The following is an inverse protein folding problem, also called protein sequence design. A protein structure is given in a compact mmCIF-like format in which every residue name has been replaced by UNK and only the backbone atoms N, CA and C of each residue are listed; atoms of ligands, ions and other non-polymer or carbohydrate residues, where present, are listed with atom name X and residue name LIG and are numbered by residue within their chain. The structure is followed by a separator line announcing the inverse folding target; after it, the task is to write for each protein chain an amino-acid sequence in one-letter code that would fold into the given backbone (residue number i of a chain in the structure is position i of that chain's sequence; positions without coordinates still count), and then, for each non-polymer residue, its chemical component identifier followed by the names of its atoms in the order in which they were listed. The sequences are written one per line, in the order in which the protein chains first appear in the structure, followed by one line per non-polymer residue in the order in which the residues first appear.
data_IF_924920258153
#
_entry.id   IF_924920258153
#
_cell.length_a   1.000
_cell.length_b   1.000
_cell.length_c   1.000
_cell.angle_alpha   90.00
_cell.angle_beta   90.00
_cell.angle_gamma   90.00
#
_symmetry.space_group_name_H-M   'P 1'
#
loop_
_entity.id
_entity.type
_entity.pdbx_description
1 polymer ?
#
# COMPACT_ATOMS: atom_id res chain seq x y z
N UNK A 1 -15.46 5.67 24.14
CA UNK A 1 -15.64 5.05 25.13
C UNK A 1 -14.16 4.40 26.38
N UNK A 2 -12.68 4.57 25.39
CA UNK A 2 -11.45 4.69 25.80
C UNK A 2 -11.42 5.76 27.35
N UNK A 3 -12.26 6.98 27.00
CA UNK A 3 -11.92 8.04 28.25
C UNK A 3 -13.12 7.71 29.47
N UNK A 4 -13.57 6.61 29.79
CA UNK A 4 -14.37 6.12 30.65
C UNK A 4 -13.87 4.92 32.05
N UNK A 5 -13.31 4.56 31.50
CA UNK A 5 -11.81 4.28 32.47
C UNK A 5 -10.86 5.18 33.68
N UNK A 6 -10.40 5.23 34.64
CA UNK A 6 -9.53 6.15 35.56
C UNK A 6 -8.94 6.94 34.96
N UNK A 7 -9.03 8.10 34.96
CA UNK A 7 -8.09 9.35 34.00
C UNK A 7 -6.48 8.66 34.04
N UNK A 8 -5.99 8.36 35.26
CA UNK A 8 -4.84 7.63 35.63
C UNK A 8 -4.24 6.82 34.32
N UNK A 9 -5.58 5.55 34.12
CA UNK A 9 -5.15 4.51 33.50
C UNK A 9 -5.72 4.74 31.85
N UNK A 10 -6.65 5.53 31.33
CA UNK A 10 -6.65 6.09 30.03
C UNK A 10 -5.44 7.17 29.23
N UNK A 11 -4.89 7.91 30.77
CA UNK A 11 -3.42 8.46 30.17
C UNK A 11 -2.38 7.36 30.37
N UNK A 12 -2.37 6.28 30.49
CA UNK A 12 -1.13 5.57 30.77
C UNK A 12 -1.59 4.60 28.95
N UNK A 13 -2.51 4.59 28.89
CA UNK A 13 -3.10 3.86 27.41
C UNK A 13 -2.84 4.98 25.91
N UNK A 14 -3.07 6.00 26.36
CA UNK A 14 -2.54 7.14 25.68
C UNK A 14 -1.13 7.19 25.08
N UNK A 15 -0.49 7.47 26.41
CA UNK A 15 1.33 7.69 26.14
C UNK A 15 1.59 6.18 25.43
N UNK A 16 0.96 5.15 25.85
CA UNK A 16 1.73 3.85 25.13
C UNK A 16 1.27 3.82 23.64
N UNK A 17 0.01 3.97 23.43
CA UNK A 17 -0.59 4.20 22.35
C UNK A 17 0.21 5.38 21.27
N UNK A 18 0.53 6.28 21.83
CA UNK A 18 1.07 7.74 21.60
C UNK A 18 3.03 7.03 20.85
N UNK A 19 3.65 6.39 21.62
CA UNK A 19 5.06 5.73 21.75
C UNK A 19 4.78 4.63 21.03
N UNK A 20 3.91 3.87 20.39
CA UNK A 20 3.85 2.79 19.71
C UNK A 20 3.57 3.54 18.76
N UNK A 21 2.44 4.38 17.86
CA UNK A 21 2.53 4.94 16.29
C UNK A 21 4.04 6.12 16.28
N UNK A 22 4.20 6.35 17.01
CA UNK A 22 5.29 7.38 16.89
C UNK A 22 6.70 6.49 16.43
N UNK A 23 6.91 5.68 17.24
CA UNK A 23 8.20 4.69 17.22
C UNK A 23 7.87 3.61 15.65
N UNK A 24 6.77 3.09 15.49
CA UNK A 24 6.75 2.46 14.40
C UNK A 24 6.98 3.05 13.31
N UNK A 25 6.16 4.76 12.98
CA UNK A 25 6.21 5.57 11.69
C UNK A 25 7.80 5.74 12.05
N UNK A 26 8.72 6.05 12.88
CA UNK A 26 9.97 6.52 12.99
C UNK A 26 11.18 5.25 12.84
N UNK A 27 10.79 4.18 12.18
CA UNK A 27 10.95 2.87 12.02
C UNK A 27 12.41 3.06 13.25
N UNK A 28 12.00 2.35 14.43
CA UNK A 28 12.95 2.17 15.53
C UNK A 28 13.82 0.97 15.47
N UNK A 29 14.52 0.85 15.97
CA UNK A 29 15.43 -0.39 16.38
C UNK A 29 14.57 -1.52 16.70
N UNK A 30 15.34 -2.89 16.55
CA UNK A 30 14.68 -3.81 16.98
C UNK A 30 14.19 -4.18 18.16
N UNK A 31 15.39 -3.80 19.23
CA UNK A 31 15.02 -3.41 20.95
C UNK A 31 14.01 -2.41 21.30
N UNK A 32 13.88 -1.13 20.29
CA UNK A 32 12.86 -0.29 21.53
C UNK A 32 11.42 -0.92 20.63
N UNK A 33 11.11 -1.94 20.04
CA UNK A 33 9.98 -2.71 19.64
C UNK A 33 9.88 -3.47 20.43
N UNK A 34 11.07 -4.46 21.43
CA UNK A 34 10.37 -5.92 22.15
C UNK A 34 9.79 -4.76 23.63
N UNK A 35 10.27 -3.63 23.82
CA UNK A 35 10.45 -3.01 24.59
C UNK A 35 9.30 -2.65 24.70
N UNK A 36 8.83 -2.10 24.17
CA UNK A 36 7.03 -1.82 23.66
C UNK A 36 5.92 -2.65 23.80
N UNK A 37 6.39 -4.00 23.04
CA UNK A 37 5.82 -5.14 23.01
C UNK A 37 5.78 -5.50 24.72
N UNK A 38 6.70 -5.59 25.65
CA UNK A 38 6.70 -5.77 26.73
C UNK A 38 6.00 -4.95 27.79
N UNK A 39 5.54 -3.86 27.46
CA UNK A 39 5.10 -2.74 27.64
C UNK A 39 3.22 -2.60 27.53
N UNK A 40 3.16 -3.27 26.62
CA UNK A 40 2.10 -3.67 26.49
C UNK A 40 1.51 -5.12 26.84
N UNK A 41 2.21 -5.91 27.27
CA UNK A 41 2.28 -7.20 28.12
C UNK A 41 1.39 -7.15 29.52
N UNK A 42 2.85 -5.94 30.28
CA UNK A 42 2.78 -5.56 31.38
C UNK A 42 1.04 -4.68 31.77
N UNK A 43 1.01 -4.09 30.26
CA UNK A 43 -0.85 -3.18 30.23
C UNK A 43 -1.59 -3.84 30.58
N UNK A 44 -1.63 -4.93 29.71
CA UNK A 44 -2.51 -6.27 29.67
C UNK A 44 -2.79 -7.03 31.47
N UNK A 45 -2.14 -7.11 31.65
CA UNK A 45 -1.97 -7.61 33.33
C UNK A 45 -2.94 -6.61 34.51
N UNK A 46 -2.67 -5.70 33.90
CA UNK A 46 -3.28 -4.44 34.84
C UNK A 46 -4.44 -4.42 34.10
N UNK A 47 -5.22 -4.60 32.80
CA UNK A 47 -6.52 -4.46 32.63
C UNK A 47 -7.42 -5.26 33.01
N UNK A 48 -8.83 -5.25 33.22
CA UNK A 48 -9.63 -6.35 33.26
C UNK A 48 -9.93 -7.33 31.97
N UNK A 49 -9.93 -8.40 31.85
CA UNK A 49 -9.72 -9.60 30.99
C UNK A 49 -11.46 -8.80 29.56
N UNK A 50 -12.04 -8.46 30.57
CA UNK A 50 -13.02 -8.39 29.82
C UNK A 50 -13.49 -6.84 29.09
N UNK A 51 -12.82 -6.01 29.17
CA UNK A 51 -12.69 -4.84 28.48
C UNK A 51 -12.63 -4.85 26.81
N UNK A 52 -12.83 -3.94 26.36
CA UNK A 52 -12.90 -3.95 25.01
C UNK A 52 -10.97 -3.36 24.43
N UNK A 53 -10.27 -2.66 25.76
CA UNK A 53 -9.45 -1.77 25.59
C UNK A 53 -8.55 -3.09 25.71
N UNK A 54 -8.55 -4.30 26.19
CA UNK A 54 -7.61 -5.45 26.28
C UNK A 54 -7.53 -5.88 24.84
N UNK A 55 -8.56 -6.11 24.03
CA UNK A 55 -7.88 -6.67 22.65
C UNK A 55 -7.65 -5.66 21.92
N UNK A 56 -8.00 -4.34 22.18
CA UNK A 56 -6.91 -3.44 20.98
C UNK A 56 -5.48 -3.46 21.51
N UNK A 57 -5.16 -3.64 22.60
CA UNK A 57 -3.70 -3.32 23.30
C UNK A 57 -2.90 -4.68 22.97
N UNK A 58 -3.62 -5.62 22.91
CA UNK A 58 -3.36 -7.16 22.91
C UNK A 58 -2.86 -7.03 21.03
N UNK A 59 -4.27 -6.66 20.28
CA UNK A 59 -3.77 -6.61 18.70
C UNK A 59 -2.77 -5.95 18.46
N UNK A 60 -2.19 -4.26 19.30
CA UNK A 60 -0.90 -3.66 19.19
C UNK A 60 -0.22 -4.75 19.20
N UNK A 61 -0.22 -5.19 20.43
CA UNK A 61 1.11 -5.99 20.63
C UNK A 61 1.73 -7.35 19.93
N UNK A 62 0.44 -7.65 19.44
CA UNK A 62 0.48 -8.66 18.51
C UNK A 62 1.04 -8.23 16.68
N UNK A 63 1.09 -6.93 16.47
CA UNK A 63 1.01 -6.10 15.49
C UNK A 63 2.59 -5.93 15.74
N UNK A 64 3.37 -5.33 16.86
CA UNK A 64 4.58 -5.10 17.11
C UNK A 64 5.05 -6.32 17.33
N UNK A 65 4.44 -7.63 18.22
CA UNK A 65 5.76 -8.50 17.88
C UNK A 65 6.04 -9.14 16.12
N UNK A 66 4.72 -9.05 15.25
CA UNK A 66 5.34 -9.74 14.20
C UNK A 66 5.91 -8.92 13.02
N UNK A 67 5.93 -7.43 13.38
CA UNK A 67 6.58 -6.54 13.11
C UNK A 67 8.42 -6.65 13.07
N UNK A 68 8.21 -6.95 14.85
CA UNK A 68 10.04 -7.77 15.12
C UNK A 68 10.44 -8.79 14.78
N UNK A 69 9.54 -9.33 14.53
CA UNK A 69 9.87 -10.75 13.52
C UNK A 69 10.58 -10.72 12.11
N UNK A 70 10.30 -9.66 11.39
CA UNK A 70 10.46 -9.20 10.24
C UNK A 70 12.29 -8.97 10.01
N UNK A 71 13.19 -9.81 9.82
CA UNK A 71 14.74 -9.51 10.15
C UNK A 71 15.01 -8.45 8.43
N UNK A 72 15.41 -8.03 8.38
CA UNK A 72 15.80 -6.93 7.22
C UNK A 72 18.03 -7.02 6.97
N UNK A 73 18.05 -7.74 5.62
CA UNK A 73 19.45 -7.35 5.17
C UNK A 73 19.36 -6.87 4.02
N UNK A 74 19.92 -5.61 4.59
CA UNK A 74 20.12 -4.92 3.70
C UNK A 74 20.94 -5.20 2.37
N UNK A 75 21.71 -5.98 2.41
CA UNK A 75 22.95 -6.82 1.17
C UNK A 75 22.27 -7.51 0.64
N UNK A 76 21.15 -8.53 1.20
CA UNK A 76 20.23 -9.66 0.31
C UNK A 76 18.72 -9.08 0.30
N UNK A 77 17.97 -8.04 0.93
CA UNK A 77 16.76 -7.72 0.68
C UNK A 77 16.18 -6.69 0.31
N UNK A 78 15.56 -6.33 -0.51
CA UNK A 78 14.83 -5.44 -1.33
C UNK A 78 13.91 -5.05 -1.32
N UNK A 79 13.74 -3.80 -0.48
CA UNK A 79 12.47 -3.68 -0.50
C UNK A 79 11.86 -2.64 -1.36
N UNK A 80 10.28 -3.33 -1.64
CA UNK A 80 9.48 -3.16 -2.79
C UNK A 80 8.36 -1.99 -2.92
N UNK A 81 8.31 -0.98 -2.68
CA UNK A 81 6.61 -0.42 -3.09
C UNK A 81 5.66 -0.46 -4.02
N UNK A 82 4.94 -0.92 -4.19
CA UNK A 82 3.50 -0.59 -5.11
C UNK A 82 2.79 0.15 -4.81
N UNK A 83 2.36 1.36 -5.40
CA UNK A 83 1.85 2.31 -5.59
C UNK A 83 0.46 2.79 -6.76
N UNK A 84 -0.59 3.23 -5.89
CA UNK A 84 -1.27 3.99 -7.30
C UNK A 84 -1.74 5.20 -7.18
N UNK A 85 -1.15 5.37 -8.29
CA UNK A 85 -0.82 7.50 -8.65
C UNK A 85 -2.23 7.17 -8.69
N UNK A 86 -3.17 7.64 -8.36
CA UNK A 86 -4.65 8.29 -7.89
C UNK A 86 -4.17 9.55 -8.12
N UNK A 87 -5.21 10.75 -8.92
CA UNK A 87 -5.24 11.79 -8.56
C UNK A 87 -5.60 12.71 -7.67
N UNK A 88 -6.62 11.76 -6.75
CA UNK A 88 -7.17 12.14 -5.36
C UNK A 88 -6.21 11.56 -4.30
N UNK A 89 -5.30 10.99 -4.41
CA UNK A 89 -4.59 10.19 -3.62
C UNK A 89 -3.41 10.77 -2.91
N UNK A 90 -3.01 11.90 -4.15
CA UNK A 90 -1.60 12.83 -3.92
C UNK A 90 -1.74 14.04 -4.00
N UNK A 91 -1.47 14.71 -2.77
CA UNK A 91 -1.64 16.68 -2.63
C UNK A 91 -0.21 16.75 -3.65
N UNK A 92 -0.84 17.59 -4.64
CA UNK A 92 -0.40 18.64 -5.55
C UNK A 92 -0.35 19.90 -5.15
N UNK A 93 0.35 20.23 -4.30
CA UNK A 93 0.12 21.95 -4.30
C UNK A 93 1.63 22.76 -4.07
N UNK A 94 2.04 23.89 -4.94
CA UNK A 94 3.13 24.42 -4.77
C UNK A 94 4.02 24.35 -3.69
N UNK A 95 3.98 24.14 -2.52
CA UNK A 95 4.05 23.50 -1.17
C UNK A 95 4.32 22.24 -0.62
N UNK A 96 3.30 21.42 -1.43
CA UNK A 96 3.48 20.11 -1.11
C UNK A 96 3.19 18.99 -2.54
N UNK A 97 4.40 18.61 -2.63
CA UNK A 97 4.14 17.55 -3.87
C UNK A 97 4.32 16.33 -3.80
N UNK A 98 3.53 15.61 -2.77
CA UNK A 98 3.73 14.62 -2.55
C UNK A 98 4.31 12.76 -3.18
N UNK A 99 3.70 13.14 -4.17
CA UNK A 99 4.31 12.24 -5.13
C UNK A 99 5.82 12.07 -5.49
N UNK A 100 6.04 13.36 -5.76
CA UNK A 100 7.99 13.83 -5.69
C UNK A 100 8.43 13.51 -4.85
N UNK A 101 7.86 13.74 -3.35
CA UNK A 101 8.58 13.57 -1.90
C UNK A 101 8.89 11.83 -2.22
N UNK A 102 7.86 10.83 -2.60
CA UNK A 102 8.31 9.57 -2.55
C UNK A 102 8.93 9.30 -3.59
N UNK A 103 9.32 9.48 -4.49
CA UNK A 103 9.93 9.20 -5.87
C UNK A 103 11.61 9.86 -5.81
N UNK A 104 11.67 10.63 -4.62
CA UNK A 104 13.16 11.47 -4.55
C UNK A 104 13.27 10.14 -2.85
N UNK A 105 12.22 10.01 -2.08
CA UNK A 105 12.58 9.35 -1.24
C UNK A 105 13.12 7.88 -1.50
N UNK A 106 12.54 7.33 -1.97
CA UNK A 106 12.71 5.74 -2.41
C UNK A 106 14.28 5.81 -3.00
N UNK A 107 14.36 6.96 -3.97
CA UNK A 107 15.46 6.62 -4.88
C UNK A 107 16.58 6.60 -3.60
N UNK A 108 16.31 7.68 -2.52
CA UNK A 108 17.64 8.35 -1.53
C UNK A 108 17.83 7.11 -0.83
N UNK A 109 16.81 6.26 -0.63
CA UNK A 109 16.80 4.87 0.24
C UNK A 109 17.18 3.96 -0.45
N UNK A 110 16.81 3.63 -1.47
CA UNK A 110 17.47 2.66 -2.32
C UNK A 110 16.01 1.28 -2.62
N UNK A 111 14.96 2.05 -2.52
CA UNK A 111 13.99 1.43 -2.41
C UNK A 111 13.53 1.52 -4.19
N UNK A 112 12.62 0.49 -4.42
CA UNK A 112 11.95 -0.04 -5.65
C UNK A 112 10.89 0.42 -5.26
N UNK A 113 10.31 1.53 -6.41
CA UNK A 113 9.21 1.92 -6.29
C UNK A 113 8.45 1.49 -7.74
N UNK A 114 7.40 1.19 -7.66
CA UNK A 114 6.88 0.58 -8.62
C UNK A 114 5.23 0.89 -8.64
N UNK A 115 4.81 1.88 -9.30
CA UNK A 115 3.21 2.72 -9.68
C UNK A 115 2.62 2.55 -10.74
N UNK A 116 1.22 2.40 -10.77
CA UNK A 116 0.46 2.58 -11.88
C UNK A 116 -0.30 3.60 -11.60
N UNK A 117 -0.77 4.28 -12.51
CA UNK A 117 -1.36 5.71 -12.86
C UNK A 117 -2.42 5.21 -13.90
N UNK A 118 -3.73 4.88 -13.41
CA UNK A 118 -4.13 5.80 -12.35
C UNK A 118 -4.36 4.91 -11.84
N UNK A 119 -4.22 3.42 -11.49
CA UNK A 119 -4.78 2.49 -10.29
C UNK A 119 -3.70 0.79 -10.90
N UNK A 120 -3.85 0.37 -9.92
CA UNK A 120 -3.70 -0.96 -10.17
C UNK A 120 -4.57 -1.92 -11.31
N UNK A 121 -6.18 -1.70 -11.04
CA UNK A 121 -6.70 -2.20 -12.37
C UNK A 121 -5.91 -1.77 -13.61
N UNK A 122 -5.60 -0.85 -13.59
CA UNK A 122 -4.54 -0.43 -15.38
C UNK A 122 -3.78 -1.77 -15.50
N UNK A 123 -2.87 -1.83 -14.32
CA UNK A 123 -1.97 -2.87 -14.88
C UNK A 123 -2.74 -4.43 -15.21
N UNK A 124 -3.49 -4.66 -14.49
CA UNK A 124 -4.66 -5.84 -14.88
C UNK A 124 -5.24 -5.52 -16.20
N UNK A 125 -5.84 -4.88 -16.41
CA UNK A 125 -5.97 -4.71 -18.00
C UNK A 125 -4.66 -4.64 -19.16
N UNK A 126 -3.66 -4.76 -18.50
CA UNK A 126 -2.53 -4.47 -19.32
C UNK A 126 -1.88 -5.87 -19.77
N UNK A 127 -2.85 -6.93 -19.13
CA UNK A 127 -3.07 -8.44 -19.66
C UNK A 127 -3.61 -8.89 -20.76
N UNK A 128 -4.62 -7.92 -21.51
CA UNK A 128 -5.40 -7.93 -22.92
C UNK A 128 -4.77 -7.15 -23.60
N UNK A 129 -4.93 -7.50 -24.58
CA UNK A 129 -4.75 -6.65 -25.76
C UNK A 129 -5.69 -5.36 -26.21
N UNK A 130 -6.97 -5.95 -26.03
CA UNK A 130 -8.14 -4.85 -25.48
C UNK A 130 -7.80 -3.55 -25.10
N UNK A 131 -6.96 -3.45 -24.68
CA UNK A 131 -6.84 -2.28 -23.98
C UNK A 131 -6.19 -0.95 -24.50
N UNK A 132 -5.33 -1.45 -25.52
CA UNK A 132 -4.98 -0.72 -26.73
C UNK A 132 -6.28 0.05 -27.60
N UNK A 133 -7.69 -0.85 -27.28
CA UNK A 133 -8.93 -0.16 -28.17
C UNK A 133 -9.62 1.07 -27.27
N UNK A 134 -9.07 1.38 -25.61
CA UNK A 134 -9.21 2.23 -24.77
C UNK A 134 -9.12 3.15 -24.97
N UNK A 135 -9.53 4.55 -24.46
CA UNK A 135 -9.62 6.02 -24.69
C UNK A 135 -8.62 6.04 -24.07
N UNK A 136 -7.27 6.63 -24.30
CA UNK A 136 -6.09 6.96 -23.31
C UNK A 136 -6.94 7.81 -22.21
N UNK A 137 -7.40 9.07 -22.69
CA UNK A 137 -7.31 10.17 -21.58
C UNK A 137 -8.33 9.60 -20.27
N UNK A 138 -9.36 8.66 -20.87
CA UNK A 138 -10.48 8.23 -19.89
C UNK A 138 -10.15 7.15 -19.11
N UNK A 139 -8.55 6.54 -19.52
CA UNK A 139 -7.59 5.72 -18.87
C UNK A 139 -7.10 6.59 -17.62
N UNK A 140 -6.38 7.62 -17.80
CA UNK A 140 -5.80 8.59 -17.02
C UNK A 140 -6.66 8.85 -16.08
N UNK A 141 -7.70 9.91 -16.80
CA UNK A 141 -8.76 10.78 -15.84
C UNK A 141 -9.56 9.55 -15.18
N UNK A 142 -9.65 8.67 -15.55
CA UNK A 142 -10.13 7.20 -14.51
C UNK A 142 -11.58 7.89 -14.09
N UNK A 143 -12.88 8.14 -15.26
CA UNK A 143 -14.20 8.94 -14.60
C UNK A 143 -14.76 7.64 -13.84
N UNK A 144 -15.66 8.56 -12.70
CA UNK A 144 -16.89 7.64 -12.30
C UNK A 144 -18.12 7.08 -13.83
N UNK A 145 -17.86 6.02 -13.67
CA UNK A 145 -18.85 5.43 -15.06
C UNK A 145 -20.32 4.86 -14.30
N UNK A 146 -19.96 4.44 -13.10
CA UNK A 146 -21.51 3.79 -12.78
C UNK A 146 -21.13 4.18 -11.04
N UNK A 147 -22.31 4.53 -10.29
CA UNK A 147 -22.44 4.98 -8.75
C UNK A 147 -21.41 3.84 -8.15
N UNK A 148 -20.81 2.93 -8.32
CA UNK A 148 -20.10 2.10 -7.74
C UNK A 148 -18.99 1.57 -8.22
N UNK A 149 -18.80 2.27 -9.80
CA UNK A 149 -17.19 1.83 -10.70
C UNK A 149 -16.64 2.84 -11.86
N UNK A 150 -15.56 2.95 -11.47
CA UNK A 150 -14.45 4.00 -12.29
C UNK A 150 -14.37 3.14 -13.54
N UNK A 151 -13.87 4.04 -14.18
CA UNK A 151 -13.47 3.41 -15.83
C UNK A 151 -13.09 2.21 -15.91
N UNK A 152 -11.33 2.30 -15.25
CA UNK A 152 -10.90 1.18 -15.70
C UNK A 152 -11.08 -0.35 -15.05
N UNK A 153 -11.98 -0.20 -13.87
CA UNK A 153 -12.44 -1.13 -13.40
C UNK A 153 -13.79 -1.61 -14.22
N UNK A 154 -14.46 -0.70 -14.77
CA UNK A 154 -15.53 -1.03 -15.81
C UNK A 154 -15.30 -2.37 -16.78
N UNK A 155 -14.13 -1.68 -17.31
CA UNK A 155 -13.68 -2.08 -18.53
C UNK A 155 -13.00 -3.72 -18.16
N UNK A 156 -12.12 -3.33 -17.52
CA UNK A 156 -11.51 -4.46 -16.44
C UNK A 156 -12.65 -5.80 -16.36
N UNK A 157 -13.78 -5.45 -15.72
CA UNK A 157 -14.98 -6.63 -15.77
C UNK A 157 -15.39 -6.97 -16.91
N UNK A 158 -15.38 -6.39 -18.14
CA UNK A 158 -15.76 -6.94 -19.40
C UNK A 158 -14.99 -8.32 -20.00
N UNK A 159 -13.37 -7.87 -19.50
CA UNK A 159 -12.10 -8.76 -19.70
C UNK A 159 -12.17 -9.85 -18.88
N UNK A 160 -11.99 -9.88 -17.61
CA UNK A 160 -12.35 -10.67 -16.76
C UNK A 160 -13.47 -10.53 -15.96
N UNK A 161 -14.65 -11.23 -16.38
CA UNK A 161 -16.27 -12.16 -15.54
C UNK A 161 -16.09 -12.71 -14.12
N UNK A 162 -16.32 -11.64 -13.47
CA UNK A 162 -16.54 -12.32 -11.86
C UNK A 162 -15.77 -11.03 -11.31
N UNK A 163 -14.45 -10.74 -11.70
CA UNK A 163 -13.75 -9.24 -11.10
C UNK A 163 -14.55 -8.78 -9.81
N UNK A 164 -13.51 -8.68 -8.45
CA UNK A 164 -14.06 -7.81 -7.89
C UNK A 164 -12.48 -7.09 -7.17
N UNK A 165 -12.23 -5.77 -6.39
CA UNK A 165 -11.08 -5.76 -5.87
C UNK A 165 -10.77 -7.05 -4.89
N UNK A 166 -11.09 -7.71 -4.06
CA UNK A 166 -10.97 -8.66 -3.08
C UNK A 166 -11.34 -10.29 -3.35
N UNK A 167 -11.58 -10.33 -4.97
CA UNK A 167 -11.42 -11.64 -5.45
C UNK A 167 -11.85 -11.63 -7.18
N UNK A 168 -10.64 -12.16 -7.59
CA UNK A 168 -10.59 -12.30 -8.91
C UNK A 168 -9.84 -13.72 -9.27
N UNK A 169 -9.67 -14.22 -10.92
CA UNK A 169 -9.03 -15.52 -11.06
C UNK A 169 -8.07 -15.06 -11.16
N UNK A 170 -6.81 -15.09 -10.76
CA UNK A 170 -5.41 -14.62 -10.48
C UNK A 170 -4.70 -15.85 -11.77
N UNK A 171 -5.24 -16.80 -11.64
CA UNK A 171 -4.35 -18.08 -13.09
C UNK A 171 -4.55 -17.55 -13.76
N UNK A 172 -5.85 -17.01 -14.12
CA UNK A 172 -5.77 -16.42 -15.51
C UNK A 172 -5.13 -15.61 -15.93
N UNK A 173 -4.89 -14.62 -15.00
CA UNK A 173 -3.89 -13.36 -15.20
C UNK A 173 -2.30 -14.00 -15.08
N UNK A 174 -1.88 -14.87 -14.27
CA UNK A 174 -0.43 -15.35 -14.72
C UNK A 174 -0.17 -16.03 -15.51
N UNK A 175 -1.08 -16.61 -16.33
CA UNK A 175 -0.78 -17.11 -17.35
C UNK A 175 -0.48 -15.78 -18.40
N UNK A 176 -0.87 -14.84 -18.63
CA UNK A 176 -0.82 -13.59 -19.13
C UNK A 176 0.35 -12.55 -19.01
N UNK A 177 1.10 -13.18 -17.80
CA UNK A 177 2.23 -11.81 -17.19
C UNK A 177 2.94 -11.22 -18.09
N UNK A 178 3.68 -12.00 -18.46
CA UNK A 178 4.48 -11.62 -20.03
C UNK A 178 3.93 -10.93 -20.81
N UNK A 179 2.72 -11.06 -21.09
CA UNK A 179 2.39 -10.59 -22.13
C UNK A 179 1.28 -8.60 -22.18
N UNK A 180 1.16 -8.50 -20.05
CA UNK A 180 1.66 -7.42 -19.40
C UNK A 180 2.69 -6.78 -19.38
N UNK A 181 3.49 -7.72 -19.25
CA UNK A 181 5.15 -6.45 -18.99
C UNK A 181 5.16 -6.29 -20.97
N UNK A 182 4.97 -7.12 -21.78
CA UNK A 182 4.98 -6.16 -23.01
C UNK A 182 4.26 -5.60 -23.60
N UNK A 183 2.67 -5.50 -22.93
CA UNK A 183 2.10 -4.21 -23.24
C UNK A 183 2.29 -2.83 -22.14
N UNK A 184 2.55 -3.06 -20.98
CA UNK A 184 3.16 -2.17 -20.37
C UNK A 184 4.17 -1.01 -21.33
N UNK A 185 5.21 -1.48 -21.55
CA UNK A 185 6.13 -0.99 -22.77
C UNK A 185 5.69 -0.12 -23.74
N UNK A 186 4.16 -0.44 -24.18
CA UNK A 186 3.44 1.02 -25.20
C UNK A 186 2.62 2.08 -24.11
N UNK A 187 3.00 2.34 -22.96
CA UNK A 187 2.29 3.05 -22.08
C UNK A 187 3.83 3.85 -21.48
N UNK A 188 3.13 4.68 -20.21
CA UNK A 188 4.52 5.74 -19.48
C UNK A 188 5.28 4.42 -18.76
N UNK A 189 6.16 4.72 -18.48
CA UNK A 189 7.18 3.57 -17.57
C UNK A 189 7.83 4.62 -16.90
N UNK A 190 7.92 5.47 -17.14
CA UNK A 190 9.36 6.57 -16.40
C UNK A 190 8.35 6.98 -15.48
N UNK A 191 9.13 7.13 -14.13
CA UNK A 191 8.67 6.72 -12.66
C UNK A 191 8.23 8.47 -12.23
N UNK A 192 8.75 9.86 -13.08
CA UNK A 192 8.65 10.65 -13.02
C UNK A 192 7.24 11.15 -14.20
N UNK A 193 7.14 10.84 -15.22
CA UNK A 193 6.18 10.90 -16.03
C UNK A 193 4.90 10.38 -15.91
N UNK A 194 5.17 9.37 -15.12
CA UNK A 194 3.78 8.28 -14.39
C UNK A 194 3.09 9.13 -13.41
N UNK A 195 3.63 10.49 -13.08
CA UNK A 195 2.33 11.52 -12.34
C UNK A 195 1.44 12.21 -12.94
N UNK A 196 2.05 12.45 -14.29
CA UNK A 196 1.06 12.73 -15.45
C UNK A 196 0.36 12.23 -16.44
N UNK A 197 0.97 10.76 -16.53
CA UNK A 197 0.67 9.67 -18.00
C UNK A 197 0.06 8.78 -17.45
N UNK A 198 -0.61 7.75 -18.28
CA UNK A 198 -1.37 6.96 -18.25
C UNK A 198 -0.43 5.81 -17.95
N UNK A 199 -0.21 4.67 -17.37
CA UNK A 199 1.33 3.99 -17.40
C UNK A 199 1.29 3.09 -16.09
N UNK A 200 2.44 2.31 -16.18
CA UNK A 200 3.02 1.51 -15.11
C UNK A 200 4.30 1.32 -15.12
N UNK A 201 5.45 0.46 -14.26
CA UNK A 201 6.29 0.29 -14.32
C UNK A 201 6.48 -0.91 -13.42
N UNK A 202 5.62 -2.02 -13.14
CA UNK A 202 5.30 -2.54 -11.99
C UNK A 202 5.65 -4.09 -12.77
N UNK A 203 5.71 -3.89 -14.31
CA UNK A 203 6.74 -4.86 -15.44
C UNK A 203 7.87 -5.48 -15.22
N UNK A 204 8.56 -3.99 -14.73
CA UNK A 204 9.82 -4.15 -14.19
C UNK A 204 10.40 -5.01 -12.14
N UNK A 205 9.43 -4.50 -11.90
CA UNK A 205 9.40 -6.00 -10.38
C UNK A 205 9.18 -7.43 -11.17
N UNK A 206 8.53 -7.49 -12.02
CA UNK A 206 7.92 -8.96 -12.93
C UNK A 206 9.67 -9.47 -13.54
N UNK A 207 9.88 -8.48 -13.90
CA UNK A 207 11.28 -8.83 -14.70
C UNK A 207 12.27 -9.55 -13.97
N UNK A 208 12.56 -8.36 -12.32
CA UNK A 208 13.34 -8.38 -11.58
C UNK A 208 13.41 -9.72 -10.46
N UNK A 209 12.26 -10.47 -10.72
CA UNK A 209 11.69 -12.00 -9.78
C UNK A 209 12.09 -12.87 -10.48
N UNK A 210 12.32 -12.58 -11.93
CA UNK A 210 12.71 -13.77 -12.52
C UNK A 210 14.50 -14.14 -12.78
#
# INVERSE_FOLDING_TARGET
HILTTSKVQAKAIWNILETCCTKVLQKTLREDVEDIAKDCDILIKYLNKESEVVNIVTDISDIIKSTSSITYDENIDKICLVIDRDKDSFISTPNNRQYEYVVKTCKKKGFGLYVTNPCFEFWLLLHFDEVFCLDRDKLLENPQITSQRRYTEYELRKLLPGYTKSKYNVEALMSRVDKAVQNEKKFCEDIVKLEYEAGSNVGRLIEELK
#
